data_IF_126762095559
#
_entry.id   IF_126762095559
#
_cell.length_a   1.000
_cell.length_b   1.000
_cell.length_c   1.000
_cell.angle_alpha   90.00
_cell.angle_beta   90.00
_cell.angle_gamma   90.00
#
_symmetry.space_group_name_H-M   'P 1'
#
loop_
_entity.id
_entity.type
_entity.pdbx_description
1 polymer ?
#
# COMPACT_ATOMS: atom_id res chain seq x y z
N UNK A 1 48.68 -31.23 9.54
CA UNK A 1 49.08 -32.30 8.42
C UNK A 1 47.24 -31.65 7.99
N UNK A 2 47.36 -30.79 6.34
CA UNK A 2 46.00 -30.93 5.85
C UNK A 2 45.64 -31.48 5.10
N UNK A 3 44.00 -31.80 5.19
CA UNK A 3 43.87 -32.85 4.55
C UNK A 3 42.93 -32.20 3.03
N UNK A 4 43.74 -32.31 2.17
CA UNK A 4 43.18 -31.75 0.90
C UNK A 4 41.94 -32.29 0.50
N UNK A 5 40.84 -32.18 1.00
CA UNK A 5 39.52 -32.66 0.57
C UNK A 5 39.01 -32.66 -0.81
N UNK A 6 38.86 -33.63 -1.45
CA UNK A 6 38.04 -33.11 -3.20
C UNK A 6 37.24 -31.78 -3.35
N UNK A 7 37.65 -31.08 -4.26
CA UNK A 7 36.40 -29.84 -4.34
C UNK A 7 34.85 -30.21 -4.41
N UNK A 8 34.71 -31.43 -4.87
CA UNK A 8 33.29 -31.79 -5.32
C UNK A 8 32.34 -32.41 -3.73
N UNK A 9 33.25 -32.60 -2.71
CA UNK A 9 32.86 -32.87 -1.85
C UNK A 9 32.62 -31.85 -0.38
N UNK A 10 33.62 -30.87 -0.70
CA UNK A 10 33.13 -29.45 0.31
C UNK A 10 32.01 -28.60 -0.65
N UNK A 11 31.51 -28.76 -1.51
CA UNK A 11 29.99 -28.01 -2.19
C UNK A 11 29.28 -28.87 -1.28
N UNK A 12 29.36 -30.31 -1.14
CA UNK A 12 27.60 -30.75 -0.72
C UNK A 12 28.09 -31.13 0.69
N UNK A 13 29.37 -30.84 1.37
CA UNK A 13 29.28 -30.09 2.85
C UNK A 13 28.91 -28.80 3.32
N UNK A 14 28.99 -27.82 2.42
CA UNK A 14 28.34 -26.52 2.47
C UNK A 14 27.25 -26.46 2.08
N UNK A 15 26.61 -27.08 1.31
CA UNK A 15 24.45 -27.04 1.38
C UNK A 15 23.66 -27.63 2.29
N UNK A 16 24.56 -28.53 3.04
CA UNK A 16 24.40 -29.67 3.94
C UNK A 16 24.51 -28.45 5.42
N UNK A 17 25.82 -27.53 5.58
CA UNK A 17 25.57 -27.09 6.59
C UNK A 17 24.66 -25.90 6.56
N UNK A 18 24.46 -25.21 5.79
CA UNK A 18 23.60 -24.57 5.47
C UNK A 18 21.62 -24.52 5.71
N UNK A 19 21.25 -25.94 5.25
CA UNK A 19 20.46 -26.12 6.08
C UNK A 19 20.03 -26.64 7.17
N UNK A 20 20.79 -26.90 7.98
CA UNK A 20 21.30 -26.89 9.41
C UNK A 20 21.39 -25.83 10.28
N UNK A 21 21.63 -24.72 9.62
CA UNK A 21 21.78 -23.85 10.57
C UNK A 21 20.53 -22.99 10.28
N UNK A 22 19.01 -23.46 9.28
CA UNK A 22 17.85 -22.42 9.42
C UNK A 22 16.90 -22.76 10.51
N UNK A 23 17.40 -24.11 10.95
CA UNK A 23 16.55 -24.80 11.44
C UNK A 23 16.49 -25.12 13.33
N UNK A 24 18.06 -24.26 13.46
CA UNK A 24 18.12 -24.34 14.99
C UNK A 24 18.05 -22.97 15.58
N UNK A 25 17.21 -22.84 16.79
CA UNK A 25 17.61 -21.92 17.44
C UNK A 25 18.52 -20.87 18.43
N UNK A 26 19.43 -21.55 17.64
CA UNK A 26 20.62 -21.14 18.55
C UNK A 26 21.91 -20.31 17.39
N UNK A 27 21.97 -19.04 17.64
CA UNK A 27 22.94 -18.32 17.20
C UNK A 27 24.61 -19.09 17.08
N UNK A 28 24.93 -19.56 15.75
CA UNK A 28 26.31 -19.92 15.96
C UNK A 28 27.22 -18.52 15.06
N UNK A 29 27.87 -18.25 15.85
CA UNK A 29 28.60 -17.37 15.75
C UNK A 29 30.03 -17.73 14.59
N UNK A 30 29.73 -17.85 13.73
CA UNK A 30 30.48 -18.37 12.53
C UNK A 30 31.91 -17.04 12.32
N UNK A 31 33.17 -17.56 13.20
CA UNK A 31 34.39 -16.33 12.47
C UNK A 31 35.02 -17.04 11.37
N UNK A 32 34.35 -15.63 10.32
CA UNK A 32 34.84 -16.27 8.96
C UNK A 32 36.49 -16.14 8.60
N UNK A 33 37.27 -16.79 7.45
CA UNK A 33 38.14 -16.32 7.38
C UNK A 33 38.67 -15.59 6.07
N UNK A 34 39.48 -14.73 6.34
CA UNK A 34 39.38 -13.24 5.58
C UNK A 34 39.68 -13.44 4.07
N UNK A 35 40.84 -14.78 3.63
CA UNK A 35 41.60 -14.08 2.33
C UNK A 35 40.90 -14.62 1.17
N UNK A 36 39.39 -14.55 1.32
CA UNK A 36 38.65 -14.58 0.32
C UNK A 36 38.37 -13.09 -0.53
N UNK A 37 38.80 -12.10 0.65
CA UNK A 37 38.67 -10.61 0.09
C UNK A 37 39.38 -9.96 -1.43
N UNK A 38 40.83 -10.31 -1.22
CA UNK A 38 41.57 -9.54 -2.09
C UNK A 38 41.67 -10.17 -2.93
N UNK A 39 40.70 -10.53 -3.42
CA UNK A 39 40.50 -11.50 -4.96
C UNK A 39 39.83 -10.85 -6.42
N UNK A 40 38.93 -10.42 -5.45
CA UNK A 40 37.66 -10.15 -6.15
C UNK A 40 36.77 -8.48 -5.92
N UNK A 41 37.62 -7.56 -5.68
CA UNK A 41 37.41 -6.26 -5.06
C UNK A 41 35.87 -6.01 -4.17
N UNK A 42 35.56 -7.41 -3.34
CA UNK A 42 34.49 -7.17 -2.30
C UNK A 42 34.93 -6.37 -1.38
N UNK A 43 34.18 -5.43 -1.00
CA UNK A 43 34.60 -4.71 0.22
C UNK A 43 34.26 -5.28 1.38
N UNK A 44 35.36 -5.07 2.26
CA UNK A 44 34.86 -5.78 3.52
C UNK A 44 33.84 -5.49 4.76
N UNK A 45 33.65 -6.93 5.32
CA UNK A 45 32.53 -7.33 5.94
C UNK A 45 32.06 -5.78 7.11
N UNK A 46 33.44 -5.56 7.54
CA UNK A 46 32.64 -3.76 8.57
C UNK A 46 31.89 -2.88 8.44
N UNK A 47 31.38 -2.82 6.76
CA UNK A 47 30.77 -2.13 5.99
C UNK A 47 29.60 -2.70 6.10
N UNK A 48 29.38 -4.15 5.89
CA UNK A 48 28.25 -5.52 6.02
C UNK A 48 27.17 -5.60 7.19
N UNK A 49 27.99 -5.17 8.39
CA UNK A 49 27.43 -4.86 9.52
C UNK A 49 26.70 -3.81 10.01
N UNK A 50 26.86 -2.65 9.12
CA UNK A 50 26.13 -1.84 9.41
C UNK A 50 24.25 -1.70 8.74
N UNK A 51 24.29 -3.13 8.18
CA UNK A 51 23.30 -3.27 7.16
C UNK A 51 21.94 -3.98 7.92
N UNK A 52 21.89 -3.54 9.18
CA UNK A 52 20.60 -3.92 9.72
C UNK A 52 19.80 -2.79 10.73
N UNK A 53 19.76 -2.12 10.88
CA UNK A 53 19.38 -0.57 10.75
C UNK A 53 18.20 -0.44 9.71
N UNK A 54 18.43 -0.94 8.69
CA UNK A 54 18.05 -0.63 7.14
C UNK A 54 17.20 -1.93 6.78
N UNK A 55 16.68 -2.86 7.45
CA UNK A 55 15.47 -3.87 7.34
C UNK A 55 14.82 -3.19 6.41
N UNK A 56 14.85 -2.98 5.02
CA UNK A 56 13.87 -2.08 4.80
C UNK A 56 12.19 -2.30 4.63
N UNK A 57 12.00 -2.20 6.28
CA UNK A 57 10.39 -1.93 6.02
C UNK A 57 10.63 -0.65 5.29
N UNK A 58 10.13 -0.54 4.12
CA UNK A 58 9.11 0.66 2.92
C UNK A 58 8.01 0.87 4.27
N UNK A 59 8.10 2.22 4.76
CA UNK A 59 7.24 2.54 5.90
C UNK A 59 6.77 3.82 5.22
N UNK A 60 6.18 2.94 4.35
CA UNK A 60 4.94 4.14 3.73
C UNK A 60 4.83 4.96 4.89
N UNK A 61 4.48 6.16 4.36
CA UNK A 61 4.43 7.36 5.47
C UNK A 61 3.08 7.62 5.26
N UNK A 62 2.31 7.38 6.31
CA UNK A 62 1.21 7.99 6.76
C UNK A 62 1.41 9.87 6.72
N UNK A 63 0.36 10.13 5.83
CA UNK A 63 0.06 12.04 5.69
C UNK A 63 -0.84 12.18 5.94
N UNK A 64 -0.88 12.81 7.29
CA UNK A 64 -1.94 13.60 8.11
C UNK A 64 -3.60 12.14 8.06
N UNK A 65 -3.18 11.33 8.24
CA UNK A 65 -4.27 9.71 9.04
C UNK A 65 -5.26 10.24 9.18
N UNK A 66 -6.68 10.53 9.08
CA UNK A 66 -7.89 10.97 10.15
C UNK A 66 -9.02 10.30 10.43
N UNK A 67 -9.20 8.89 9.84
CA UNK A 67 -10.23 7.61 10.02
C UNK A 67 -9.52 6.50 10.39
N UNK A 68 -10.18 5.76 11.47
CA UNK A 68 -9.29 3.96 11.01
C UNK A 68 -10.52 3.42 11.72
N UNK A 69 -10.81 1.97 11.23
CA UNK A 69 -11.34 0.87 11.43
C UNK A 69 -10.82 -0.31 11.90
N UNK A 70 -10.84 -1.52 12.56
CA UNK A 70 -10.55 -2.83 12.12
C UNK A 70 -11.61 -3.81 12.37
N UNK A 71 -11.33 -4.52 11.70
CA UNK A 71 -12.13 -5.53 10.82
C UNK A 71 -12.02 -7.17 12.13
N UNK A 72 -12.73 -8.16 11.76
CA UNK A 72 -13.02 -8.84 12.58
C UNK A 72 -12.11 -10.07 13.14
N UNK A 73 -11.06 -9.91 12.32
CA UNK A 73 -9.80 -10.92 12.67
C UNK A 73 -8.38 -9.76 12.74
N UNK A 74 -8.69 -8.41 13.14
CA UNK A 74 -7.84 -7.74 14.05
C UNK A 74 -6.91 -6.86 12.83
N UNK A 75 -7.15 -6.87 11.12
CA UNK A 75 -6.32 -5.72 10.20
C UNK A 75 -7.17 -4.32 10.51
N UNK A 76 -5.84 -3.34 10.81
CA UNK A 76 -6.35 -2.15 10.54
C UNK A 76 -6.56 -1.65 9.30
N UNK A 77 -7.39 -0.90 9.47
CA UNK A 77 -7.55 0.07 8.00
C UNK A 77 -7.88 1.74 8.18
N UNK A 78 -6.81 2.16 7.76
CA UNK A 78 -6.81 3.76 7.92
C UNK A 78 -6.81 4.67 6.67
N UNK A 79 -7.14 5.64 6.58
CA UNK A 79 -7.64 6.71 5.42
C UNK A 79 -6.63 7.73 5.74
N UNK A 80 -5.42 7.18 4.77
CA UNK A 80 -4.40 8.34 4.98
C UNK A 80 -4.53 9.26 3.66
N UNK A 81 -5.22 10.03 4.33
CA UNK A 81 -6.08 11.59 3.52
C UNK A 81 -5.08 12.43 2.60
N UNK A 82 -3.85 12.75 2.74
CA UNK A 82 -3.49 13.21 2.15
C UNK A 82 -2.15 12.59 1.02
N UNK A 83 -2.81 11.01 0.94
CA UNK A 83 -1.68 10.50 0.02
C UNK A 83 -3.11 9.56 -0.56
N UNK A 84 -4.22 9.83 -0.69
CA UNK A 84 -5.22 9.87 -1.60
C UNK A 84 -5.97 8.52 -1.43
N UNK A 85 -5.85 7.49 -0.15
CA UNK A 85 -6.06 6.12 -0.20
C UNK A 85 -6.64 5.60 0.81
N UNK A 86 -6.83 4.47 1.49
CA UNK A 86 -6.83 3.48 2.28
C UNK A 86 -5.40 2.28 2.56
N UNK A 87 -4.83 2.26 3.91
CA UNK A 87 -4.05 1.75 3.87
C UNK A 87 -4.31 0.66 5.07
N UNK A 88 -4.11 -0.87 4.51
CA UNK A 88 -4.82 -1.85 5.49
C UNK A 88 -3.30 -2.36 6.34
N UNK A 89 -2.71 -2.68 7.22
CA UNK A 89 -2.00 -3.32 8.62
C UNK A 89 -2.56 -4.45 8.91
N UNK A 90 -1.61 -5.58 9.33
CA UNK A 90 -2.15 -6.50 10.12
C UNK A 90 -2.40 -6.57 11.38
N UNK A 91 -2.45 -7.10 12.54
CA UNK A 91 -2.57 -6.78 14.03
C UNK A 91 -1.39 -6.28 14.49
N UNK A 92 -0.54 -6.55 13.67
CA UNK A 92 1.07 -6.45 14.38
C UNK A 92 1.67 -5.25 13.65
N UNK A 93 0.90 -4.36 13.07
CA UNK A 93 1.13 -2.89 12.24
C UNK A 93 2.15 -3.27 10.42
N UNK A 94 1.55 -4.24 10.50
CA UNK A 94 2.96 -4.68 9.27
C UNK A 94 1.95 -3.91 7.87
N UNK A 95 2.46 -3.38 7.30
CA UNK A 95 1.52 -3.17 5.82
C UNK A 95 1.23 -4.29 5.14
N UNK A 96 -0.26 -4.19 4.72
CA UNK A 96 -0.60 -4.95 3.96
C UNK A 96 -0.92 -5.44 2.75
N UNK A 97 -1.75 -3.87 2.46
CA UNK A 97 -1.72 -3.31 1.15
C UNK A 97 -2.17 -1.64 1.13
N UNK A 98 -2.76 -1.21 -0.31
CA UNK A 98 -3.15 0.36 -0.18
C UNK A 98 -4.11 0.10 -1.03
N UNK A 99 -5.08 1.05 -1.20
CA UNK A 99 -6.60 1.12 -1.73
C UNK A 99 -7.08 2.07 -1.91
N UNK A 100 -7.71 2.10 -3.57
CA UNK A 100 -8.05 3.37 -3.42
C UNK A 100 -7.14 4.64 -4.04
N UNK A 101 -5.64 4.35 -3.92
CA UNK A 101 -4.77 5.30 -4.54
C UNK A 101 -4.98 6.06 -6.17
N UNK A 102 -4.87 6.98 -6.64
CA UNK A 102 -4.63 7.54 -7.61
C UNK A 102 -3.83 6.94 -8.41
N UNK A 103 -4.52 5.81 -9.82
CA UNK A 103 -3.15 5.61 -10.47
C UNK A 103 -2.35 6.57 -11.13
N UNK A 104 -1.00 7.21 -11.33
CA UNK A 104 -0.46 7.71 -12.24
C UNK A 104 -1.26 7.50 -13.74
N UNK A 105 -2.53 8.69 -13.80
CA UNK A 105 -3.19 8.67 -15.06
C UNK A 105 -2.17 8.56 -16.21
N UNK A 106 -2.62 7.67 -16.83
CA UNK A 106 -1.25 7.59 -18.28
C UNK A 106 -2.52 7.80 -19.30
N UNK A 107 -3.50 8.57 -18.92
CA UNK A 107 -5.06 8.77 -20.04
C UNK A 107 -5.72 10.08 -19.20
N UNK A 108 -6.05 10.68 -20.11
CA UNK A 108 -7.03 12.24 -19.99
C UNK A 108 -8.23 11.85 -19.15
N UNK A 109 -8.33 11.32 -18.30
CA UNK A 109 -9.89 10.70 -17.29
C UNK A 109 -10.12 12.20 -16.84
N UNK A 110 -11.41 12.27 -17.48
CA UNK A 110 -12.15 13.48 -16.98
C UNK A 110 -12.61 13.53 -15.52
N UNK A 111 -13.56 14.76 -14.91
CA UNK A 111 -13.92 14.38 -13.87
C UNK A 111 -15.04 13.50 -13.55
N UNK A 112 -15.67 13.48 -14.81
CA UNK A 112 -16.72 11.84 -14.68
C UNK A 112 -16.47 10.88 -14.58
N UNK A 113 -15.01 10.38 -15.16
CA UNK A 113 -14.24 9.27 -14.88
C UNK A 113 -13.83 8.65 -13.55
N UNK A 114 -13.33 9.65 -12.71
CA UNK A 114 -13.15 9.63 -11.21
C UNK A 114 -13.92 8.92 -10.95
N UNK A 115 -15.02 8.99 -10.66
CA UNK A 115 -16.46 8.82 -10.15
C UNK A 115 -16.51 7.22 -10.14
N UNK A 116 -16.06 6.20 -11.30
CA UNK A 116 -16.02 4.93 -12.03
C UNK A 116 -14.65 4.29 -11.55
N UNK A 117 -13.76 5.11 -11.19
CA UNK A 117 -12.16 4.37 -11.63
C UNK A 117 -11.55 3.88 -9.77
N UNK A 118 -12.50 4.02 -8.68
CA UNK A 118 -12.63 3.49 -7.50
C UNK A 118 -11.38 4.74 -6.85
N UNK A 119 -10.63 5.70 -7.09
CA UNK A 119 -10.08 6.68 -6.96
C UNK A 119 -10.67 6.96 -5.80
N UNK A 120 -9.76 7.73 -4.87
CA UNK A 120 -10.31 8.21 -3.93
C UNK A 120 -9.54 9.74 -3.88
N UNK A 121 -10.23 10.36 -3.19
CA UNK A 121 -9.86 12.35 -3.01
C UNK A 121 -10.21 12.46 -1.38
N UNK A 122 -8.91 13.21 -0.98
CA UNK A 122 -9.01 12.87 0.67
C UNK A 122 -9.98 12.27 1.50
N UNK A 123 -9.61 10.82 1.64
CA UNK A 123 -10.76 10.00 2.38
C UNK A 123 -10.34 10.47 3.94
N UNK A 124 -11.38 10.91 4.78
CA UNK A 124 -11.58 11.21 6.28
C UNK A 124 -11.82 10.12 7.09
N UNK A 125 -12.63 9.15 6.64
CA UNK A 125 -12.99 7.92 7.03
C UNK A 125 -13.19 6.45 6.80
N UNK A 126 -12.85 5.38 6.97
CA UNK A 126 -13.05 4.13 6.85
C UNK A 126 -14.06 3.64 7.98
N UNK A 127 -14.97 2.55 7.19
CA UNK A 127 -15.47 1.82 8.04
C UNK A 127 -15.49 -0.14 7.24
N UNK A 128 -15.53 -1.08 8.27
CA UNK A 128 -15.36 -2.21 7.49
C UNK A 128 -16.41 -3.19 7.43
N UNK A 129 -17.08 -3.89 6.94
CA UNK A 129 -18.52 -4.73 7.72
C UNK A 129 -18.20 -6.26 7.88
N UNK A 130 -19.04 -6.73 8.43
CA UNK A 130 -18.57 -8.67 8.77
C UNK A 130 -18.01 -9.47 7.90
N UNK A 131 -18.34 -9.02 6.31
CA UNK A 131 -18.04 -9.67 5.53
C UNK A 131 -16.71 -9.26 4.89
N UNK A 132 -15.78 -7.84 5.56
CA UNK A 132 -14.88 -7.63 4.84
C UNK A 132 -15.16 -6.32 3.94
N UNK A 133 -16.64 -6.24 3.46
CA UNK A 133 -16.22 -5.04 2.22
C UNK A 133 -15.78 -3.62 3.04
N UNK A 134 -15.24 -2.72 2.39
CA UNK A 134 -14.49 -1.59 3.03
C UNK A 134 -15.57 0.09 2.52
N UNK A 135 -15.74 0.50 3.51
CA UNK A 135 -16.56 2.12 3.25
C UNK A 135 -15.96 3.01 3.37
N UNK A 136 -15.33 3.73 2.25
CA UNK A 136 -14.18 4.97 2.08
C UNK A 136 -15.01 6.18 2.35
N UNK A 137 -14.73 6.95 3.32
CA UNK A 137 -15.84 8.20 3.18
C UNK A 137 -14.69 9.75 2.04
N UNK A 138 -14.74 9.10 0.88
CA UNK A 138 -13.61 10.49 -0.34
C UNK A 138 -14.53 11.51 -0.14
N UNK A 139 -14.10 12.27 0.57
CA UNK A 139 -14.39 13.65 0.85
C UNK A 139 -14.61 14.85 0.13
N UNK A 140 -13.80 14.67 -0.52
CA UNK A 140 -13.60 16.10 -1.86
C UNK A 140 -14.54 15.50 -3.26
N UNK A 141 -14.72 14.18 -3.16
CA UNK A 141 -15.79 13.57 -4.28
C UNK A 141 -17.53 13.71 -3.72
N UNK A 142 -18.04 14.46 -2.59
CA UNK A 142 -18.72 13.93 -1.91
C UNK A 142 -19.89 12.47 -1.93
N UNK A 143 -19.17 11.63 -1.61
CA UNK A 143 -19.40 10.60 -1.98
C UNK A 143 -18.81 9.37 -0.91
N UNK A 144 -19.29 8.37 -0.60
CA UNK A 144 -18.95 7.08 -0.21
C UNK A 144 -18.38 6.12 -1.34
N UNK A 145 -17.53 5.49 -1.21
CA UNK A 145 -16.96 4.71 -2.61
C UNK A 145 -16.74 2.85 -1.91
N UNK A 146 -17.38 2.45 -1.68
CA UNK A 146 -17.26 0.60 -1.88
C UNK A 146 -16.84 -0.18 -2.45
N UNK A 147 -15.30 -0.94 -1.73
CA UNK A 147 -14.60 -1.92 -2.17
C UNK A 147 -14.92 -3.34 -1.68
N UNK A 148 -14.73 -4.47 -2.23
CA UNK A 148 -14.58 -6.06 -1.98
C UNK A 148 -13.71 -5.98 -1.14
N UNK A 149 -13.60 -7.10 0.07
CA UNK A 149 -12.03 -7.66 0.16
C UNK A 149 -10.79 -7.35 -0.20
N UNK A 150 -10.30 -7.44 -1.20
CA UNK A 150 -9.59 -7.34 -2.00
C UNK A 150 -9.49 -5.92 -2.64
N UNK A 151 -9.94 -5.00 -2.24
CA UNK A 151 -9.23 -3.74 -2.75
C UNK A 151 -10.70 -3.23 -3.90
N UNK A 152 -11.55 -4.11 -4.47
CA UNK A 152 -11.90 -3.87 -5.82
C UNK A 152 -13.23 -2.77 -5.70
N UNK A 153 -13.52 -1.93 -6.39
CA UNK A 153 -14.58 -1.23 -6.81
C UNK A 153 -15.60 -1.99 -6.45
N UNK A 154 -16.84 -1.96 -5.65
CA UNK A 154 -18.35 -2.55 -5.93
C UNK A 154 -19.02 -1.39 -6.32
N UNK A 155 -18.72 0.00 -5.67
CA UNK A 155 -19.94 0.69 -5.64
C UNK A 155 -19.75 2.17 -5.39
N UNK A 156 -20.84 2.96 -5.63
CA UNK A 156 -20.40 4.68 -5.18
C UNK A 156 -21.60 4.78 -5.00
N UNK A 157 -21.66 5.80 -3.35
CA UNK A 157 -23.23 6.22 -2.86
C UNK A 157 -22.95 8.20 -2.91
N UNK A 158 -24.07 8.80 -3.76
CA UNK A 158 -23.45 9.89 -3.70
C UNK A 158 -22.76 10.31 -4.85
N UNK A 159 -22.33 11.74 -5.20
CA UNK A 159 -21.55 12.31 -6.06
C UNK A 159 -21.59 13.76 -5.45
N UNK A 160 -20.73 14.71 -6.14
CA UNK A 160 -20.65 15.75 -6.05
C UNK A 160 -21.65 16.45 -6.80
N UNK A 161 -22.35 17.27 -6.38
CA UNK A 161 -23.25 17.99 -6.95
C UNK A 161 -22.63 18.99 -8.02
N UNK A 162 -22.26 18.82 -9.35
CA UNK A 162 -21.81 19.84 -10.30
C UNK A 162 -23.00 20.92 -10.29
N UNK A 163 -22.39 22.31 -10.23
CA UNK A 163 -23.30 23.67 -10.30
C UNK A 163 -24.28 23.24 -11.54
N UNK A 164 -25.14 22.97 -11.44
CA UNK A 164 -26.18 22.95 -12.66
C UNK A 164 -26.65 24.71 -12.80
N UNK A 165 -25.88 25.23 -13.55
CA UNK A 165 -26.59 26.20 -14.56
C UNK A 165 -27.50 27.38 -14.11
N UNK A 166 -27.29 27.81 -12.84
CA UNK A 166 -28.07 29.38 -12.77
C UNK A 166 -28.03 30.23 -13.90
N UNK A 167 -28.14 29.63 -15.77
CA UNK A 167 -28.38 30.77 -16.63
C UNK A 167 -29.53 29.86 -17.58
N UNK A 168 -30.62 30.31 -16.98
CA UNK A 168 -31.39 29.93 -18.11
C UNK A 168 -32.51 30.70 -17.93
N UNK A 169 -32.59 32.15 -17.05
CA UNK A 169 -33.22 33.30 -17.54
C UNK A 169 -33.55 33.28 -18.99
N UNK A 170 -34.74 32.63 -18.73
CA UNK A 170 -34.85 32.59 -20.46
C UNK A 170 -36.28 33.85 -19.93
N UNK A 171 -36.09 34.96 -20.24
CA UNK A 171 -36.75 35.83 -20.59
C UNK A 171 -37.67 35.41 -22.09
N UNK A 172 -38.79 35.09 -21.75
CA UNK A 172 -40.29 34.68 -22.71
C UNK A 172 -41.50 35.46 -22.94
N UNK A 173 -41.66 37.11 -22.92
CA UNK A 173 -42.78 37.12 -23.39
C UNK A 173 -43.94 36.95 -22.85
N UNK A 174 -44.92 37.52 -22.13
CA UNK A 174 -46.02 38.03 -21.94
C UNK A 174 -46.66 39.02 -22.13
N UNK A 175 -46.05 40.25 -23.44
CA UNK A 175 -46.91 41.48 -24.06
C UNK A 175 -48.06 40.65 -24.63
N UNK A 176 -49.39 40.72 -24.50
CA UNK A 176 -50.13 40.48 -24.64
C UNK A 176 -51.70 39.59 -24.47
N UNK A 177 -52.31 40.65 -23.35
CA UNK A 177 -53.41 40.25 -23.20
C UNK A 177 -54.42 41.65 -23.24
N UNK A 178 -54.76 42.56 -23.90
CA UNK A 178 -55.17 43.51 -24.17
C UNK A 178 -56.72 42.80 -25.24
N UNK A 179 -57.52 42.81 -24.85
CA UNK A 179 -58.88 42.45 -25.33
C UNK A 179 -60.22 42.95 -24.59
#
# INVERSE_FOLDING_TARGET
MEIKLNPFIRISLLTLLIFYVIESPLSISLSFWPDFYQSNNVASPSSAFAVTQDILIIKDNLNHPSGVAVDGIGNIYAADTLNDRIVVFDPTGKLLESIGSKKLASDNNTESDKDKSGELNHPSGVAVDGIGNIYAADTLNDRIVVFDPTGKLLESIGSKKLASDNNTESDKDKSGELN
#
